data_IF_206848101771
#
_entry.id   IF_206848101771
#
_cell.length_a   1.000
_cell.length_b   1.000
_cell.length_c   1.000
_cell.angle_alpha   90.00
_cell.angle_beta   90.00
_cell.angle_gamma   90.00
#
_symmetry.space_group_name_H-M   'P 1'
#
loop_
_entity.id
_entity.type
_entity.pdbx_description
1 polymer ?
#
# COMPACT_ATOMS: atom_id res chain seq x y z
N UNK A 1 -24.34 -9.50 -6.20
CA UNK A 1 -23.80 -9.27 -5.00
C UNK A 1 -23.95 -7.35 -5.27
N UNK A 2 -24.91 -7.23 -3.79
CA UNK A 2 -24.35 -5.65 -3.69
C UNK A 2 -23.14 -5.38 -3.37
N UNK A 3 -22.60 -4.33 -4.01
CA UNK A 3 -21.28 -3.37 -3.90
C UNK A 3 -20.75 -4.29 -2.27
N UNK A 4 -21.70 -3.98 -1.28
CA UNK A 4 -21.50 -3.91 0.05
C UNK A 4 -21.07 -5.22 0.73
N UNK A 5 -22.14 -6.04 0.28
CA UNK A 5 -21.94 -8.09 0.15
C UNK A 5 -20.66 -8.30 -0.02
N UNK A 6 -20.28 -7.67 -1.66
CA UNK A 6 -19.04 -8.51 -2.00
C UNK A 6 -17.92 -7.71 -1.24
N UNK A 7 -17.77 -6.39 -0.54
CA UNK A 7 -16.89 -5.85 -0.04
C UNK A 7 -16.55 -6.38 1.28
N UNK A 8 -17.54 -6.74 1.66
CA UNK A 8 -17.64 -7.42 2.88
C UNK A 8 -17.12 -9.04 2.68
N UNK A 9 -17.31 -9.97 1.96
CA UNK A 9 -16.79 -11.08 1.53
C UNK A 9 -15.34 -10.60 1.64
N UNK A 10 -15.21 -10.02 1.02
CA UNK A 10 -13.75 -9.66 -0.04
C UNK A 10 -12.62 -9.34 1.65
N UNK A 11 -13.30 -8.55 2.34
CA UNK A 11 -12.64 -7.81 3.53
C UNK A 11 -12.42 -9.05 4.73
N UNK A 12 -13.11 -10.14 4.63
CA UNK A 12 -13.51 -11.20 5.52
C UNK A 12 -12.32 -12.41 4.99
N UNK A 13 -12.32 -12.64 3.54
CA UNK A 13 -11.60 -13.44 3.10
C UNK A 13 -10.34 -13.00 2.97
N UNK A 14 -9.72 -11.36 2.88
CA UNK A 14 -8.60 -11.08 3.80
C UNK A 14 -7.92 -11.18 4.78
N UNK A 15 -8.60 -10.88 5.85
CA UNK A 15 -8.77 -10.87 7.22
C UNK A 15 -8.36 -12.22 7.06
N UNK A 16 -9.01 -13.44 7.43
CA UNK A 16 -8.97 -15.06 7.69
C UNK A 16 -7.37 -15.26 6.07
N UNK A 17 -7.38 -15.41 5.15
CA UNK A 17 -6.04 -15.42 4.72
C UNK A 17 -4.77 -14.73 4.60
N UNK A 18 -4.71 -13.62 5.19
CA UNK A 18 -3.94 -13.42 5.91
C UNK A 18 -3.30 -13.52 7.17
N UNK A 19 -4.55 -13.75 8.05
CA UNK A 19 -4.10 -14.47 9.59
C UNK A 19 -3.75 -15.77 9.68
N UNK A 20 -4.17 -16.65 8.46
CA UNK A 20 -4.29 -17.71 8.01
C UNK A 20 -2.29 -17.83 7.61
N UNK A 21 -2.29 -17.17 6.87
CA UNK A 21 -0.89 -17.63 6.22
C UNK A 21 0.10 -17.33 7.09
N UNK A 22 -0.09 -15.72 7.68
CA UNK A 22 0.78 -15.43 9.25
C UNK A 22 1.00 -16.14 10.78
N UNK A 23 -0.35 -17.45 10.59
CA UNK A 23 -0.42 -18.03 11.11
C UNK A 23 0.20 -19.96 11.03
N UNK A 24 0.73 -19.92 9.65
CA UNK A 24 1.74 -20.70 9.37
C UNK A 24 2.97 -21.23 10.14
N UNK A 25 3.74 -19.80 10.08
CA UNK A 25 5.22 -20.13 11.06
C UNK A 25 5.29 -20.54 11.97
N UNK A 26 3.54 -19.91 13.10
CA UNK A 26 3.73 -20.76 14.27
C UNK A 26 3.53 -21.67 14.79
N UNK A 27 3.09 -22.70 13.84
CA UNK A 27 3.00 -23.81 14.01
C UNK A 27 3.88 -25.00 13.77
N UNK A 28 4.61 -24.48 12.41
CA UNK A 28 5.72 -25.78 12.87
C UNK A 28 7.42 -24.91 13.87
N UNK A 29 7.91 -26.34 13.87
CA UNK A 29 9.18 -25.77 14.51
C UNK A 29 10.47 -25.73 13.84
N UNK A 30 10.98 -24.79 13.64
CA UNK A 30 12.29 -24.48 12.60
C UNK A 30 13.22 -24.62 13.70
N UNK A 31 14.39 -25.38 12.55
CA UNK A 31 15.86 -24.90 13.21
C UNK A 31 16.36 -23.34 13.02
N UNK A 32 17.68 -22.97 13.25
CA UNK A 32 17.55 -21.70 13.08
C UNK A 32 18.34 -21.41 12.00
N UNK A 33 18.79 -22.58 11.41
CA UNK A 33 19.25 -22.20 9.40
C UNK A 33 17.99 -22.56 8.74
N UNK A 34 17.07 -23.10 8.89
CA UNK A 34 16.01 -23.06 8.37
C UNK A 34 14.95 -21.95 8.73
N UNK A 35 15.11 -21.04 9.79
CA UNK A 35 14.58 -19.49 10.09
C UNK A 35 15.53 -18.96 9.26
N UNK A 36 16.51 -19.02 9.35
CA UNK A 36 17.30 -18.03 8.40
C UNK A 36 16.98 -17.78 7.06
N UNK A 37 17.34 -19.36 6.21
CA UNK A 37 17.27 -19.28 5.18
C UNK A 37 15.36 -18.40 4.69
N UNK A 38 14.33 -19.15 5.84
CA UNK A 38 13.44 -18.73 5.28
C UNK A 38 13.14 -17.48 5.45
N UNK A 39 13.49 -16.59 6.72
CA UNK A 39 13.72 -15.52 6.47
C UNK A 39 14.30 -14.35 5.33
N UNK A 40 15.23 -14.51 4.70
CA UNK A 40 15.93 -14.74 3.47
C UNK A 40 15.03 -14.87 2.19
N UNK A 41 13.97 -15.57 2.04
CA UNK A 41 13.66 -16.65 0.88
C UNK A 41 12.15 -15.26 0.93
N UNK A 42 11.54 -14.93 2.18
CA UNK A 42 10.31 -14.12 2.86
C UNK A 42 10.74 -12.86 2.48
N UNK A 43 12.69 -12.24 2.40
CA UNK A 43 12.59 -10.43 2.50
C UNK A 43 12.43 -10.81 0.74
N UNK A 44 12.98 -11.97 0.09
CA UNK A 44 13.19 -11.94 -1.49
C UNK A 44 11.70 -12.15 -1.94
N UNK A 45 10.57 -12.46 -1.41
CA UNK A 45 9.45 -12.47 -1.83
C UNK A 45 8.50 -11.23 -1.74
N UNK A 46 9.22 -10.55 -0.17
CA UNK A 46 8.43 -8.56 0.21
C UNK A 46 9.15 -7.76 -1.34
N UNK A 47 10.19 -7.96 -1.17
CA UNK A 47 10.95 -7.28 -2.60
C UNK A 47 10.60 -7.37 -3.75
N UNK A 48 10.12 -8.45 -4.30
CA UNK A 48 9.76 -9.20 -5.35
C UNK A 48 8.08 -8.71 -5.71
N UNK A 49 7.23 -8.47 -4.30
CA UNK A 49 5.76 -8.60 -4.70
C UNK A 49 5.52 -7.19 -4.85
N UNK A 50 6.34 -6.25 -3.88
CA UNK A 50 6.48 -4.78 -4.37
C UNK A 50 6.78 -4.10 -5.53
N UNK A 51 7.75 -4.71 -6.55
CA UNK A 51 7.75 -4.57 -7.72
C UNK A 51 7.28 -4.81 -8.66
N UNK A 52 7.56 -6.82 -8.67
CA UNK A 52 6.40 -7.15 -9.99
C UNK A 52 5.02 -7.68 -9.84
N UNK A 53 4.32 -6.56 -8.35
CA UNK A 53 2.72 -6.86 -8.07
C UNK A 53 1.91 -5.52 -7.91
N UNK A 54 2.66 -4.92 -6.67
CA UNK A 54 1.79 -4.35 -6.27
C UNK A 54 2.09 -2.50 -7.29
N UNK A 55 3.40 -2.30 -7.49
CA UNK A 55 3.73 -1.45 -8.10
C UNK A 55 3.58 -1.66 -10.13
N UNK A 56 3.30 -2.55 -10.87
CA UNK A 56 2.51 -2.59 -12.09
C UNK A 56 1.22 -2.78 -11.70
N UNK A 57 0.64 -3.04 -10.70
CA UNK A 57 -0.95 -2.94 -10.57
C UNK A 57 -1.49 -1.63 -10.56
N UNK A 58 -0.76 -0.63 -9.53
CA UNK A 58 -0.92 0.53 -9.38
C UNK A 58 -1.02 1.35 -10.35
N UNK A 59 0.21 0.92 -11.53
CA UNK A 59 0.62 1.76 -12.52
C UNK A 59 -0.81 1.25 -13.62
N UNK A 60 -0.86 0.25 -13.79
CA UNK A 60 -1.87 -0.33 -14.46
C UNK A 60 -3.12 0.59 -14.35
N UNK A 61 -3.93 0.44 -13.14
CA UNK A 61 -4.84 0.98 -12.59
C UNK A 61 -5.34 2.33 -13.12
N UNK A 62 -3.99 3.27 -12.36
CA UNK A 62 -3.95 4.13 -13.31
C UNK A 62 -4.12 5.10 -14.20
N UNK A 63 -3.26 4.18 -15.12
CA UNK A 63 -3.32 4.40 -16.65
C UNK A 63 -4.62 3.87 -17.14
N UNK A 64 -5.27 2.60 -17.13
CA UNK A 64 -6.89 2.31 -17.43
C UNK A 64 -7.64 3.63 -16.96
N UNK A 65 -7.44 4.03 -15.84
CA UNK A 65 -8.35 5.48 -15.55
C UNK A 65 -8.42 6.72 -16.19
N UNK A 66 -6.91 6.75 -16.64
CA UNK A 66 -7.15 8.12 -17.35
C UNK A 66 -7.17 7.96 -18.96
N UNK A 67 -7.38 6.42 -19.51
CA UNK A 67 -7.61 6.98 -20.52
C UNK A 67 -9.40 6.32 -20.93
N UNK A 68 -10.39 5.84 -20.33
CA UNK A 68 -11.64 5.76 -19.76
C UNK A 68 -11.91 7.42 -20.01
N UNK A 69 -11.48 8.42 -18.64
CA UNK A 69 -11.91 9.78 -18.93
C UNK A 69 -11.92 10.64 -20.11
N UNK A 70 -10.51 10.22 -20.52
CA UNK A 70 -10.25 11.00 -22.34
C UNK A 70 -11.58 10.68 -23.06
N UNK A 71 -11.65 8.99 -23.52
CA UNK A 71 -12.54 8.74 -24.33
C UNK A 71 -14.08 9.30 -24.02
N UNK A 72 -14.77 9.93 -22.92
CA UNK A 72 -15.75 10.44 -22.18
C UNK A 72 -15.99 11.37 -22.67
N UNK A 73 -14.73 12.34 -22.80
CA UNK A 73 -14.33 13.78 -23.12
C UNK A 73 -14.76 13.91 -24.63
N UNK A 74 -14.22 12.57 -25.18
CA UNK A 74 -14.24 12.79 -26.62
C UNK A 74 -15.27 12.47 -27.64
N UNK A 75 -16.49 11.82 -26.28
CA UNK A 75 -17.66 11.67 -27.29
C UNK A 75 -18.83 12.86 -26.56
N UNK A 76 -18.44 13.21 -25.57
CA UNK A 76 -19.02 14.54 -25.38
C UNK A 76 -18.99 15.52 -26.09
N UNK A 77 -17.85 15.61 -26.53
CA UNK A 77 -17.11 17.17 -27.68
C UNK A 77 -17.55 16.30 -29.00
N UNK A 78 -17.94 15.48 -29.30
CA UNK A 78 -18.41 15.10 -30.94
C UNK A 78 -20.15 15.18 -30.78
N UNK A 79 -20.73 14.82 -29.82
CA UNK A 79 -22.18 15.19 -29.58
C UNK A 79 -22.66 16.79 -29.74
N UNK A 80 -21.49 17.14 -28.80
CA UNK A 80 -21.78 19.12 -29.09
C UNK A 80 -21.77 19.35 -30.54
N UNK A 81 -20.94 19.20 -31.75
CA UNK A 81 -21.23 19.33 -32.78
C UNK A 81 -22.02 18.92 -33.66
N UNK A 82 -22.85 17.94 -32.98
CA UNK A 82 -23.55 17.60 -34.40
C UNK A 82 -25.06 17.87 -34.22
N UNK A 83 -25.29 18.52 -32.91
CA UNK A 83 -26.98 18.51 -32.61
C UNK A 83 -27.25 20.43 -32.85
N UNK A 84 -26.33 21.15 -33.81
CA UNK A 84 -26.79 22.21 -34.22
C UNK A 84 -26.72 22.41 -35.17
N UNK A 85 -27.59 21.60 -36.33
CA UNK A 85 -28.29 21.62 -37.84
C UNK A 85 -29.25 21.41 -38.28
N UNK A 86 -30.40 21.66 -37.25
CA UNK A 86 -31.79 21.33 -37.62
C UNK A 86 -32.80 22.65 -36.78
N UNK A 87 -32.94 23.55 -37.54
CA UNK A 87 -34.19 23.99 -37.42
C UNK A 87 -33.97 25.75 -37.10
N UNK A 88 -34.47 26.62 -37.80
CA UNK A 88 -34.92 27.81 -37.57
C UNK A 88 -34.21 28.91 -37.56
N UNK A 89 -34.69 29.61 -38.57
CA UNK A 89 -35.20 31.41 -38.62
C UNK A 89 -34.32 32.65 -37.87
N UNK A 90 -33.85 33.66 -38.71
CA UNK A 90 -33.63 34.46 -38.53
C UNK A 90 -34.36 35.28 -37.44
N UNK A 91 -33.07 36.10 -36.81
CA UNK A 91 -32.91 36.92 -35.53
C UNK A 91 -31.36 37.17 -35.43
N UNK A 92 -31.13 38.65 -35.63
CA UNK A 92 -29.87 39.10 -35.56
C UNK A 92 -29.20 39.31 -33.75
N UNK A 93 -30.05 39.19 -32.99
CA UNK A 93 -29.72 39.21 -31.61
C UNK A 93 -29.72 37.93 -31.36
N UNK A 94 -29.41 36.69 -31.69
CA UNK A 94 -28.81 35.81 -30.59
C UNK A 94 -27.39 35.09 -31.09
N UNK A 95 -26.90 36.05 -31.55
CA UNK A 95 -25.48 35.41 -32.03
C UNK A 95 -24.24 36.06 -31.18
N UNK A 96 -24.65 37.37 -30.31
CA UNK A 96 -24.06 37.82 -29.74
C UNK A 96 -24.13 37.51 -28.32
N UNK A 97 -25.11 36.91 -27.85
CA UNK A 97 -24.91 36.05 -27.13
C UNK A 97 -24.43 35.03 -26.67
N UNK A 98 -23.80 33.90 -27.88
CA UNK A 98 -23.39 32.91 -28.29
C UNK A 98 -22.12 33.51 -28.03
N UNK A 99 -21.71 34.27 -28.35
CA UNK A 99 -20.49 34.63 -28.32
C UNK A 99 -19.69 35.30 -27.15
N UNK A 100 -20.71 35.99 -26.34
CA UNK A 100 -20.21 36.28 -25.22
C UNK A 100 -20.40 35.32 -23.72
N UNK A 101 -21.40 34.36 -23.94
CA UNK A 101 -21.64 32.89 -23.15
C UNK A 101 -20.05 32.13 -23.17
N UNK A 102 -19.63 32.00 -24.31
CA UNK A 102 -18.30 31.23 -24.70
C UNK A 102 -17.68 32.07 -24.39
N UNK A 103 -17.06 33.25 -23.81
CA UNK A 103 -15.87 34.29 -23.47
C UNK A 103 -16.34 34.33 -22.15
N UNK A 104 -17.38 34.63 -21.24
CA UNK A 104 -17.80 34.83 -20.15
C UNK A 104 -17.51 32.75 -19.30
N UNK A 105 -17.70 32.03 -19.96
CA UNK A 105 -17.02 31.10 -19.38
C UNK A 105 -15.50 30.47 -19.23
N UNK A 106 -14.86 31.25 -19.44
CA UNK A 106 -13.56 31.18 -19.60
C UNK A 106 -13.04 32.03 -18.06
N UNK A 107 -13.33 32.97 -17.39
CA UNK A 107 -13.20 34.03 -16.65
C UNK A 107 -13.48 33.24 -14.84
N UNK A 108 -13.58 32.10 -14.31
CA UNK A 108 -13.10 31.70 -12.84
C UNK A 108 -12.55 30.66 -13.10
N UNK A 109 -11.27 30.54 -13.39
CA UNK A 109 -10.54 29.38 -12.89
C UNK A 109 -8.91 30.07 -12.43
N UNK A 110 -8.62 31.05 -11.68
CA UNK A 110 -7.51 31.07 -10.99
C UNK A 110 -7.22 30.33 -10.19
N UNK A 111 -5.82 29.74 -10.71
CA UNK A 111 -4.63 29.03 -9.96
C UNK A 111 -4.99 27.90 -9.37
N UNK A 112 -5.03 26.86 -9.82
CA UNK A 112 -4.21 26.01 -9.50
C UNK A 112 -3.75 25.03 -10.70
N UNK A 113 -1.61 25.12 -10.88
CA UNK A 113 -1.41 24.81 -11.73
C UNK A 113 -2.14 23.68 -12.97
N UNK A 114 -2.43 24.22 -13.98
CA UNK A 114 -2.58 22.78 -14.93
C UNK A 114 -1.16 22.78 -15.27
N UNK A 115 -0.71 21.49 -14.67
CA UNK A 115 0.38 20.67 -15.20
C UNK A 115 -0.35 19.94 -16.08
N UNK A 116 0.40 19.86 -17.54
CA UNK A 116 -0.10 18.58 -18.70
C UNK A 116 0.22 17.84 -17.26
N UNK A 117 -0.56 16.34 -16.89
CA UNK A 117 -0.43 15.31 -16.15
C UNK A 117 0.40 14.23 -16.83
N UNK A 118 1.21 14.41 -16.77
CA UNK A 118 2.32 13.32 -17.78
C UNK A 118 2.21 11.87 -16.53
N UNK A 119 1.14 11.05 -16.70
CA UNK A 119 0.81 9.97 -15.59
C UNK A 119 2.17 9.56 -14.48
N UNK A 120 3.68 9.37 -15.60
CA UNK A 120 4.54 9.04 -15.13
C UNK A 120 4.77 10.20 -14.10
N UNK A 121 4.62 11.31 -13.63
CA UNK A 121 5.18 12.06 -12.82
C UNK A 121 4.74 12.09 -11.67
N UNK A 122 3.10 11.38 -11.88
CA UNK A 122 1.79 10.85 -10.64
C UNK A 122 2.34 9.60 -9.76
N UNK A 123 2.81 9.01 -10.93
CA UNK A 123 3.49 7.73 -10.41
C UNK A 123 4.50 7.46 -9.78
N UNK A 124 5.86 8.42 -10.15
CA UNK A 124 6.80 8.65 -8.70
C UNK A 124 6.34 9.46 -7.95
N UNK A 125 5.79 10.54 -7.87
CA UNK A 125 5.10 11.32 -6.92
C UNK A 125 4.90 10.75 -5.52
N UNK A 126 3.44 9.53 -6.35
CA UNK A 126 2.93 8.74 -5.03
C UNK A 126 3.76 7.51 -4.21
N UNK A 127 4.54 6.79 -4.83
CA UNK A 127 5.32 6.21 -4.57
C UNK A 127 6.70 6.85 -3.72
N UNK A 128 7.01 8.05 -3.97
CA UNK A 128 8.30 9.09 -3.43
C UNK A 128 7.35 9.02 -1.68
N UNK A 129 5.81 9.84 -2.06
CA UNK A 129 5.53 10.28 -0.49
C UNK A 129 4.55 9.00 -0.14
N UNK A 130 4.68 7.95 -0.13
CA UNK A 130 4.24 6.72 0.22
C UNK A 130 5.58 5.96 1.20
N UNK A 131 6.81 6.28 0.42
CA UNK A 131 7.81 6.08 1.18
C UNK A 131 8.33 6.82 2.01
N UNK A 132 8.15 8.20 2.07
CA UNK A 132 8.99 9.05 2.93
C UNK A 132 7.51 9.01 4.19
N UNK A 133 6.81 8.95 3.54
CA UNK A 133 5.78 8.82 4.74
C UNK A 133 6.25 7.55 5.91
N UNK A 134 6.39 6.47 5.31
CA UNK A 134 6.31 5.71 5.76
C UNK A 134 8.47 5.53 6.84
N UNK A 135 9.06 5.80 5.83
CA UNK A 135 10.74 6.73 6.53
C UNK A 135 10.11 7.62 7.99
N UNK A 136 8.87 8.58 7.68
CA UNK A 136 8.94 9.36 8.95
C UNK A 136 8.13 8.69 9.83
N UNK A 137 7.51 7.81 9.73
CA UNK A 137 6.93 6.91 10.53
C UNK A 137 7.94 6.27 11.74
N UNK A 138 9.00 5.86 10.84
CA UNK A 138 9.91 5.29 11.33
C UNK A 138 10.46 5.63 12.34
N UNK A 139 11.18 6.87 12.06
CA UNK A 139 11.99 7.93 12.55
C UNK A 139 11.13 8.53 14.04
N UNK A 140 9.80 8.96 14.08
CA UNK A 140 9.09 9.26 15.38
C UNK A 140 8.54 7.72 16.11
N UNK A 141 8.37 6.55 15.28
CA UNK A 141 8.43 5.46 16.61
C UNK A 141 9.38 5.44 16.77
N UNK A 142 10.72 5.09 16.83
CA UNK A 142 12.20 5.34 17.35
C UNK A 142 12.37 6.18 18.07
N UNK A 143 12.25 8.13 18.19
CA UNK A 143 12.35 8.87 18.95
C UNK A 143 10.80 8.86 20.54
N UNK A 144 10.41 8.43 20.18
CA UNK A 144 8.96 8.19 21.47
C UNK A 144 9.40 7.51 22.54
N UNK A 145 10.25 6.05 21.72
CA UNK A 145 10.76 4.91 22.84
C UNK A 145 12.02 4.99 23.38
N UNK A 146 13.13 5.64 22.52
CA UNK A 146 14.01 6.35 23.46
C UNK A 146 13.81 7.68 24.64
N UNK A 147 12.87 8.17 24.68
CA UNK A 147 12.47 9.47 25.79
C UNK A 147 12.06 8.59 26.91
N UNK A 148 11.27 7.32 26.82
CA UNK A 148 10.92 6.51 27.96
C UNK A 148 11.98 6.02 28.37
N UNK A 149 12.79 5.34 28.02
CA UNK A 149 14.31 4.71 27.94
C UNK A 149 15.21 5.44 29.33
N UNK A 150 15.42 6.70 29.00
CA UNK A 150 16.33 7.42 30.21
C UNK A 150 15.61 7.73 31.40
N UNK A 151 14.21 7.81 31.90
CA UNK A 151 13.89 7.91 33.27
C UNK A 151 13.88 6.69 33.80
N UNK A 152 14.25 5.77 33.68
CA UNK A 152 13.97 4.41 34.31
C UNK A 152 15.58 3.67 34.44
N UNK A 153 16.55 4.65 33.87
CA UNK A 153 18.21 4.55 34.21
C UNK A 153 18.15 4.71 35.74
N UNK A 154 17.53 6.16 35.57
CA UNK A 154 17.24 6.72 37.32
C UNK A 154 17.35 6.07 38.40
N UNK A 155 16.35 4.87 38.43
CA UNK A 155 16.44 4.10 39.82
C UNK A 155 16.28 2.78 40.06
N UNK A 156 17.89 2.56 40.17
CA UNK A 156 18.65 1.30 40.48
C UNK A 156 19.47 1.96 40.73
N UNK A 157 19.52 2.45 41.96
CA UNK A 157 20.60 2.82 42.45
C UNK A 157 21.03 2.02 43.76
N UNK A 158 22.31 1.27 44.46
CA UNK A 158 22.64 0.45 45.63
C UNK A 158 22.46 -1.17 45.24
N UNK A 159 23.50 -1.76 44.45
CA UNK A 159 24.16 -3.19 44.87
C UNK A 159 25.08 -2.97 44.48
N UNK A 160 26.56 -3.34 44.94
CA UNK A 160 27.64 -3.73 44.67
C UNK A 160 27.94 -4.51 43.79
N UNK A 161 29.30 -4.45 43.33
CA UNK A 161 30.98 -5.44 42.98
C UNK A 161 30.49 -5.62 41.64
N UNK A 162 31.88 -5.58 40.46
CA UNK A 162 32.77 -6.52 39.78
C UNK A 162 32.22 -6.01 38.43
N UNK A 163 33.24 -5.17 37.69
CA UNK A 163 34.39 -6.03 36.52
C UNK A 163 33.29 -6.34 35.41
N UNK A 164 33.16 -6.01 34.39
CA UNK A 164 33.13 -6.04 33.00
C UNK A 164 32.51 -4.68 32.42
N UNK A 165 33.60 -3.67 31.39
CA UNK A 165 32.67 -3.18 30.74
C UNK A 165 32.22 -3.29 29.15
N UNK A 166 31.14 -3.82 29.24
CA UNK A 166 30.79 -4.51 28.37
C UNK A 166 29.87 -2.88 28.43
N UNK A 167 29.53 -2.16 26.90
CA UNK A 167 28.85 -0.71 26.67
C UNK A 167 27.81 -1.32 26.27
N UNK A 168 26.72 -1.46 26.74
CA UNK A 168 24.83 -1.81 26.73
C UNK A 168 24.84 -1.49 25.45
N UNK A 169 25.04 -1.33 24.69
CA UNK A 169 23.76 -0.62 23.44
C UNK A 169 22.56 -1.30 23.63
N UNK A 170 21.35 0.16 24.03
CA UNK A 170 20.31 -1.27 24.14
C UNK A 170 19.44 -1.34 22.80
N UNK A 171 19.87 -2.58 22.02
CA UNK A 171 19.14 -2.99 20.80
C UNK A 171 17.81 -3.18 20.73
N UNK A 172 17.41 -2.36 21.60
CA UNK A 172 15.38 -2.46 21.77
C UNK A 172 14.82 -1.26 21.15
N UNK A 173 14.77 -1.27 19.72
CA UNK A 173 13.52 -0.19 19.14
C UNK A 173 12.85 -0.45 17.92
N UNK A 174 13.53 -1.55 17.50
CA UNK A 174 13.52 -1.97 15.84
C UNK A 174 12.06 -2.99 15.99
N UNK A 175 11.60 -3.37 16.39
CA UNK A 175 10.11 -5.00 16.77
C UNK A 175 8.98 -3.78 16.44
N UNK A 176 8.32 -3.00 16.91
CA UNK A 176 7.28 -2.30 17.28
C UNK A 176 7.24 -1.10 16.02
N UNK A 177 8.49 -0.56 15.38
CA UNK A 177 8.70 0.20 14.46
C UNK A 177 8.02 -0.56 12.94
N UNK A 178 8.64 -2.05 12.57
CA UNK A 178 8.32 -2.77 11.01
C UNK A 178 6.80 -2.82 11.72
N UNK A 179 6.34 -3.13 12.43
CA UNK A 179 4.93 -3.53 12.87
C UNK A 179 4.15 -2.71 12.19
N UNK A 180 4.48 -1.63 12.93
CA UNK A 180 3.54 -0.23 12.93
C UNK A 180 3.65 0.35 11.04
N UNK A 181 4.48 0.19 10.96
CA UNK A 181 5.16 0.14 9.73
C UNK A 181 4.01 -1.06 8.34
N UNK A 182 3.96 -2.46 8.64
CA UNK A 182 3.33 -3.11 7.93
C UNK A 182 1.73 -2.71 8.33
N UNK A 183 1.24 -2.48 9.19
CA UNK A 183 -0.01 -2.06 9.59
C UNK A 183 -0.56 -0.82 8.71
N UNK A 184 0.62 0.20 8.48
CA UNK A 184 -0.08 1.13 7.88
C UNK A 184 0.06 0.84 6.23
N UNK A 185 0.99 0.02 5.82
CA UNK A 185 1.02 -0.72 4.44
C UNK A 185 -0.07 -1.39 4.24
N UNK A 186 -0.79 -2.24 5.18
CA UNK A 186 -2.16 -2.43 5.10
C UNK A 186 -3.06 -1.93 5.21
N UNK A 187 -3.08 -0.53 5.83
CA UNK A 187 -4.59 0.57 6.01
C UNK A 187 -4.42 0.92 4.47
N UNK A 188 -3.19 1.07 3.65
CA UNK A 188 -3.32 1.48 2.63
C UNK A 188 -3.93 0.55 1.48
N UNK A 189 -3.37 -0.89 1.68
CA UNK A 189 -4.45 -1.44 0.72
C UNK A 189 -5.86 -1.80 0.93
N UNK A 190 -6.52 -1.34 2.03
CA UNK A 190 -7.50 -1.36 2.84
C UNK A 190 -8.30 -0.31 2.30
N UNK A 191 -7.43 1.30 2.26
CA UNK A 191 -8.09 2.33 1.03
C UNK A 191 -8.20 2.14 -0.06
N UNK A 192 -7.03 1.17 -1.01
CA UNK A 192 -7.64 0.90 -2.23
C UNK A 192 -9.00 0.29 -2.63
N UNK A 193 -9.03 -1.03 -1.44
CA UNK A 193 -10.26 -1.91 -1.98
C UNK A 193 -11.50 -0.82 -2.04
N UNK A 194 -11.28 -0.07 -0.23
CA UNK A 194 -12.72 0.39 -0.17
C UNK A 194 -12.50 1.52 -1.37
N UNK A 195 -11.80 2.03 -1.79
CA UNK A 195 -12.12 3.27 -2.83
C UNK A 195 -12.86 2.27 -4.28
N UNK A 196 -11.74 1.06 -4.76
CA UNK A 196 -12.27 0.04 -5.81
C UNK A 196 -14.17 -0.15 -5.68
N UNK A 197 -14.17 -0.51 -4.49
CA UNK A 197 -15.63 -1.15 -4.09
C UNK A 197 -16.89 0.20 -4.41
N UNK A 198 -16.15 1.51 -4.50
CA UNK A 198 -17.56 2.62 -4.53
C UNK A 198 -17.67 2.80 -5.86
N UNK A 199 -16.68 1.96 -7.23
CA UNK A 199 -17.11 2.00 -8.37
C UNK A 199 -17.75 1.07 -9.33
N UNK A 200 -18.16 1.13 -9.96
CA UNK A 200 -19.28 0.24 -10.48
C UNK A 200 -18.64 -0.67 -11.24
N UNK A 201 -17.53 -1.04 -11.26
CA UNK A 201 -16.78 -2.00 -12.18
C UNK A 201 -16.48 -2.80 -10.93
N UNK A 202 -16.94 -4.37 -10.96
CA UNK A 202 -16.45 -5.76 -9.87
C UNK A 202 -15.15 -5.82 -10.10
N UNK A 203 -14.87 -6.17 -11.87
CA UNK A 203 -13.87 -6.56 -12.16
C UNK A 203 -12.72 -6.03 -11.99
N UNK A 204 -12.56 -4.31 -11.44
CA UNK A 204 -11.13 -3.65 -11.08
C UNK A 204 -11.26 -4.10 -9.56
N UNK A 205 -12.36 -4.05 -8.88
CA UNK A 205 -12.51 -4.66 -7.40
C UNK A 205 -11.95 -5.86 -7.10
N UNK A 206 -12.00 -6.80 -7.88
CA UNK A 206 -11.68 -8.24 -8.08
C UNK A 206 -10.18 -8.47 -7.98
N UNK A 207 -9.36 -7.55 -9.48
CA UNK A 207 -8.19 -7.65 -9.87
C UNK A 207 -7.82 -7.28 -8.62
N UNK A 208 -7.41 -5.81 -8.19
CA UNK A 208 -7.04 -5.32 -6.64
C UNK A 208 -7.38 -5.94 -5.60
N UNK A 209 -8.31 -6.95 -5.38
CA UNK A 209 -8.56 -7.81 -4.15
C UNK A 209 -7.24 -8.84 -4.22
N UNK A 210 -7.12 -9.14 -5.87
CA UNK A 210 -6.56 -10.65 -6.16
C UNK A 210 -5.02 -9.84 -5.87
N UNK A 211 -4.29 -8.77 -6.59
CA UNK A 211 -3.49 -8.18 -6.12
C UNK A 211 -2.73 -8.17 -4.71
N UNK A 212 -3.52 -7.74 -4.29
CA UNK A 212 -3.72 -6.98 -2.39
C UNK A 212 -3.62 -8.64 -1.65
N UNK A 213 -4.67 -9.49 -2.09
CA UNK A 213 -4.13 -11.26 -1.46
C UNK A 213 -2.82 -11.84 -1.41
N UNK A 214 -2.25 -11.65 -3.09
CA UNK A 214 -0.99 -12.28 -3.57
C UNK A 214 0.04 -11.79 -3.10
N UNK A 215 -0.28 -10.33 -2.46
CA UNK A 215 0.97 -10.31 -1.52
C UNK A 215 1.15 -9.86 0.17
N UNK A 216 -0.17 -9.72 0.71
CA UNK A 216 -0.67 -9.41 2.06
C UNK A 216 -0.44 -11.41 2.35
N UNK A 217 -0.93 -12.07 1.92
CA UNK A 217 -0.67 -13.57 2.62
C UNK A 217 0.96 -13.69 2.51
N UNK A 218 2.04 -13.64 2.08
CA UNK A 218 3.25 -13.63 1.61
C UNK A 218 4.19 -12.37 3.00
N UNK A 219 3.13 -11.36 2.99
CA UNK A 219 3.85 -10.10 3.80
C UNK A 219 3.48 -10.49 5.39
N UNK A 220 2.30 -11.28 5.82
CA UNK A 220 1.52 -11.81 6.96
C UNK A 220 2.98 -12.83 7.32
N UNK A 221 3.51 -14.10 6.77
CA UNK A 221 4.29 -14.74 6.37
C UNK A 221 5.51 -14.36 7.45
N UNK A 222 6.14 -13.08 6.30
CA UNK A 222 7.38 -12.93 6.21
C UNK A 222 7.55 -12.04 7.68
N UNK A 223 6.58 -11.15 7.81
CA UNK A 223 6.06 -10.43 9.24
C UNK A 223 6.14 -11.90 10.59
N UNK A 224 5.63 -12.73 10.56
CA UNK A 224 5.97 -12.91 11.76
C UNK A 224 7.01 -13.99 11.83
N UNK A 225 8.09 -14.91 10.82
CA UNK A 225 8.78 -15.16 10.84
C UNK A 225 10.20 -14.53 10.79
N UNK A 226 10.32 -12.94 10.61
CA UNK A 226 11.09 -11.80 10.82
C UNK A 226 11.00 -11.97 12.37
N UNK A 227 9.66 -11.37 13.12
CA UNK A 227 9.27 -11.25 14.03
C UNK A 227 9.74 -12.58 15.59
N UNK A 228 9.66 -14.00 14.65
CA UNK A 228 10.17 -15.26 15.46
C UNK A 228 11.66 -15.03 15.62
N UNK A 229 12.09 -14.58 14.71
CA UNK A 229 13.88 -14.60 14.28
C UNK A 229 13.99 -13.47 15.57
N UNK A 230 13.56 -12.30 15.43
CA UNK A 230 14.29 -11.48 16.26
C UNK A 230 13.37 -11.96 18.06
N UNK A 231 12.84 -13.29 18.57
CA UNK A 231 12.56 -13.78 19.77
C UNK A 231 11.36 -13.28 20.38
N UNK A 232 10.74 -12.20 19.65
CA UNK A 232 9.03 -12.24 20.19
C UNK A 232 8.54 -13.00 20.63
N UNK A 233 7.81 -13.01 21.94
CA UNK A 233 6.72 -14.03 22.57
C UNK A 233 5.59 -14.63 21.32
N UNK A 234 5.66 -15.85 21.57
CA UNK A 234 4.14 -16.14 20.93
C UNK A 234 2.80 -15.35 20.63
N UNK A 235 2.01 -14.79 22.12
CA UNK A 235 0.92 -14.30 22.39
C UNK A 235 1.32 -13.23 21.72
N UNK A 236 2.44 -11.96 21.49
CA UNK A 236 2.54 -11.34 21.29
C UNK A 236 2.52 -11.23 19.69
N UNK A 237 3.14 -12.40 19.03
CA UNK A 237 3.19 -11.99 17.65
C UNK A 237 2.00 -12.45 17.10
N UNK A 238 0.87 -13.13 17.51
CA UNK A 238 -0.84 -13.14 17.28
C UNK A 238 -1.41 -11.89 17.17
N UNK A 239 -0.87 -10.84 18.07
CA UNK A 239 -1.53 -9.39 19.01
C UNK A 239 -0.91 -8.87 17.35
N UNK A 240 0.22 -8.80 16.82
CA UNK A 240 0.47 -7.87 15.90
C UNK A 240 0.02 -8.64 14.34
N UNK A 241 0.24 -9.80 14.18
CA UNK A 241 -0.27 -10.80 13.12
C UNK A 241 -1.83 -10.33 13.44
N UNK A 242 -2.45 -10.00 13.77
CA UNK A 242 -3.89 -9.50 14.18
C UNK A 242 -4.23 -8.12 13.96
N UNK A 243 -3.53 -7.14 14.57
CA UNK A 243 -3.42 -5.70 13.77
C UNK A 243 -3.13 -5.66 12.60
N UNK A 244 -2.32 -6.48 11.64
CA UNK A 244 -2.08 -6.21 10.53
C UNK A 244 -3.10 -6.92 9.64
N UNK A 245 -3.67 -7.81 9.90
CA UNK A 245 -4.72 -8.95 9.45
C UNK A 245 -6.54 -7.69 9.53
N UNK A 246 -6.42 -6.93 10.07
CA UNK A 246 -7.87 -6.25 10.34
C UNK A 246 -7.53 -4.50 10.14
N UNK A 247 -6.20 -4.21 9.79
CA UNK A 247 -5.70 -3.18 9.07
C UNK A 247 -6.93 -2.55 8.22
N UNK A 248 -6.56 -3.75 6.96
CA UNK A 248 -7.18 -3.49 5.84
C UNK A 248 -8.45 -3.40 5.90
N UNK A 249 -9.19 -4.62 6.56
CA UNK A 249 -10.54 -4.47 6.42
C UNK A 249 -11.27 -3.19 7.09
N UNK A 250 -10.74 -3.22 8.46
CA UNK A 250 -10.88 -1.58 8.59
C UNK A 250 -10.96 -0.37 7.94
N UNK A 251 -9.74 -0.21 7.11
CA UNK A 251 -9.41 0.84 6.46
C UNK A 251 -10.62 0.74 5.18
N UNK A 252 -10.57 -0.15 4.36
CA UNK A 252 -11.57 -0.71 3.39
C UNK A 252 -13.04 -0.71 3.67
N UNK A 253 -13.55 -0.59 5.01
CA UNK A 253 -15.17 -0.39 5.16
C UNK A 253 -15.21 1.25 5.74
N UNK A 254 -14.08 2.10 6.65
CA UNK A 254 -14.03 3.81 6.34
C UNK A 254 -14.10 4.05 5.06
N UNK A 255 -13.31 3.88 4.12
CA UNK A 255 -13.30 4.50 2.91
C UNK A 255 -14.65 4.27 1.91
N UNK A 256 -15.18 2.76 1.80
CA UNK A 256 -16.63 2.89 1.43
C UNK A 256 -17.36 3.38 1.97
N UNK A 257 -17.74 3.62 3.14
CA UNK A 257 -18.49 4.87 3.70
C UNK A 257 -18.17 6.22 3.76
N UNK A 258 -16.80 6.89 4.13
CA UNK A 258 -16.58 8.12 3.93
C UNK A 258 -16.80 8.61 2.33
N UNK A 259 -16.33 7.86 1.27
CA UNK A 259 -16.99 7.89 0.17
C UNK A 259 -18.09 8.39 -0.28
N UNK A 260 -18.86 6.97 0.47
CA UNK A 260 -20.52 6.83 -0.01
C UNK A 260 -21.26 7.79 0.65
N UNK A 261 -20.83 8.29 1.90
CA UNK A 261 -21.70 9.67 2.41
C UNK A 261 -21.60 10.80 1.98
N UNK A 262 -20.21 11.32 1.70
CA UNK A 262 -20.03 12.25 1.69
C UNK A 262 -18.94 12.59 0.28
N UNK A 263 -18.82 13.99 -0.16
CA UNK A 263 -18.31 13.93 -1.73
C UNK A 263 -18.22 13.41 -2.49
N UNK A 264 -19.59 12.94 -3.41
CA UNK A 264 -19.51 12.40 -4.86
C UNK A 264 -18.43 13.24 -6.01
N UNK A 265 -18.08 14.36 -5.82
CA UNK A 265 -17.37 15.44 -6.53
C UNK A 265 -15.86 15.18 -6.36
N UNK A 266 -15.31 14.37 -5.84
CA UNK A 266 -13.55 15.05 -5.37
C UNK A 266 -12.65 13.93 -5.27
N UNK A 267 -13.22 12.36 -5.43
CA UNK A 267 -12.47 10.88 -4.65
C UNK A 267 -13.08 10.01 -5.31
N UNK A 268 -13.90 10.00 -6.49
CA UNK A 268 -14.62 9.03 -6.99
C UNK A 268 -14.64 8.70 -8.21
N UNK A 269 -13.17 9.24 -8.37
CA UNK A 269 -11.96 8.71 -10.05
C UNK A 269 -11.04 7.60 -9.50
N UNK A 270 -11.32 6.70 -10.30
CA UNK A 270 -10.43 5.45 -10.69
C UNK A 270 -8.95 5.80 -10.15
N UNK A 271 -8.59 6.94 -10.36
CA UNK A 271 -7.39 7.75 -9.92
C UNK A 271 -6.63 7.28 -8.69
N UNK A 272 -7.95 7.38 -7.88
CA UNK A 272 -7.95 6.73 -6.03
C UNK A 272 -7.68 5.63 -5.84
N UNK A 273 -7.87 4.58 -6.79
CA UNK A 273 -7.52 3.49 -6.61
C UNK A 273 -6.12 3.12 -6.58
N UNK A 274 -6.23 4.04 -8.09
CA UNK A 274 -3.97 3.86 -8.44
C UNK A 274 -3.40 3.93 -7.62
N UNK A 275 -3.59 5.73 -7.56
CA UNK A 275 -3.23 6.51 -6.68
C UNK A 275 -2.95 5.64 -4.83
N UNK A 276 -3.79 5.26 -4.36
CA UNK A 276 -3.87 4.37 -3.06
C UNK A 276 -3.11 3.11 -3.37
N UNK A 277 -3.34 2.48 -4.56
CA UNK A 277 -1.86 1.17 -4.63
C UNK A 277 -0.51 1.81 -4.90
N UNK A 278 -0.15 2.81 -5.72
CA UNK A 278 1.02 3.39 -5.89
C UNK A 278 1.69 4.12 -4.25
N UNK A 279 0.90 4.30 -3.73
CA UNK A 279 1.09 4.81 -2.41
C UNK A 279 1.17 3.49 -1.39
N UNK A 280 0.62 2.74 -1.71
CA UNK A 280 0.69 1.42 -0.93
C UNK A 280 2.00 0.53 -1.48
N UNK A 281 2.73 1.00 -2.83
CA UNK A 281 3.94 0.00 -3.30
C UNK A 281 5.21 0.77 -2.46
N UNK A 282 4.77 2.33 -2.03
CA UNK A 282 6.23 3.50 -1.63
C UNK A 282 6.21 2.96 -0.60
N UNK A 283 5.30 2.82 0.91
CA UNK A 283 5.13 2.21 1.64
C UNK A 283 5.83 0.70 1.76
N UNK A 284 5.72 -0.03 0.93
CA UNK A 284 5.70 -1.40 1.06
C UNK A 284 7.60 -1.58 0.67
N UNK A 285 7.65 -0.84 -0.08
CA UNK A 285 9.18 -0.92 -0.89
C UNK A 285 10.05 -0.08 0.48
N UNK A 286 9.72 0.76 1.22
CA UNK A 286 10.32 1.05 2.43
C UNK A 286 10.89 -0.07 3.47
N UNK A 287 9.82 -0.75 3.56
CA UNK A 287 10.24 -1.50 4.36
C UNK A 287 10.28 -2.71 4.51
N UNK A 288 10.50 -3.01 2.81
CA UNK A 288 11.16 -3.79 2.30
C UNK A 288 12.99 -3.74 2.42
N UNK A 289 13.06 -2.56 1.57
CA UNK A 289 14.47 -2.00 1.93
C UNK A 289 15.50 -1.66 2.50
N UNK A 290 14.56 -1.21 3.71
CA UNK A 290 15.50 -0.45 5.10
C UNK A 290 15.20 -1.29 6.30
N UNK A 291 14.35 -1.82 6.57
CA UNK A 291 14.25 -2.92 7.25
C UNK A 291 14.58 -4.60 7.35
N UNK A 292 14.16 -4.83 6.20
CA UNK A 292 14.03 -5.77 5.44
C UNK A 292 15.11 -6.52 5.14
N UNK A 293 15.61 -5.99 3.92
CA UNK A 293 17.06 -6.18 3.59
C UNK A 293 18.35 -5.88 4.18
N UNK A 294 18.46 -4.79 4.78
CA UNK A 294 19.59 -5.13 5.36
C UNK A 294 19.88 -5.67 6.42
N UNK A 295 19.01 -6.12 7.51
CA UNK A 295 18.40 -7.22 8.55
C UNK A 295 19.51 -8.14 8.27
N UNK A 296 19.51 -8.77 7.24
CA UNK A 296 19.51 -9.93 6.32
C UNK A 296 21.28 -9.50 5.66
N UNK A 297 21.32 -8.79 5.37
CA UNK A 297 22.81 -8.54 4.84
C UNK A 297 23.79 -8.14 5.53
N UNK A 298 23.82 -7.26 6.49
CA UNK A 298 24.51 -6.65 7.59
C UNK A 298 25.29 -7.82 8.55
N UNK A 299 24.55 -8.78 8.54
CA UNK A 299 25.96 -9.40 9.76
C UNK A 299 26.61 -10.56 9.32
N UNK A 300 26.57 -11.11 7.61
CA UNK A 300 27.41 -11.96 7.53
C UNK A 300 27.24 -12.33 5.60
N UNK A 301 28.16 -12.07 4.61
CA UNK A 301 27.76 -12.61 3.52
C UNK A 301 27.12 -13.55 3.24
N UNK A 302 26.18 -13.48 2.30
CA UNK A 302 25.00 -14.62 2.24
C UNK A 302 25.90 -15.74 1.41
N UNK A 303 25.41 -16.88 2.14
CA UNK A 303 25.91 -18.41 1.22
C UNK A 303 25.19 -18.73 -0.01
N UNK A 304 25.44 -18.97 -1.03
CA UNK A 304 25.40 -19.76 -2.18
C UNK A 304 23.45 -19.74 -2.25
N UNK A 305 23.27 -20.97 -1.24
CA UNK A 305 22.16 -21.27 -0.89
C UNK A 305 20.90 -19.87 0.00
N UNK A 306 21.42 -19.02 0.76
CA UNK A 306 20.79 -18.20 1.19
C UNK A 306 20.35 -16.76 -0.51
N UNK A 307 21.64 -16.90 -0.79
CA UNK A 307 21.61 -16.13 -2.37
C UNK A 307 20.96 -16.22 -3.11
N UNK A 308 20.48 -17.44 -3.29
CA UNK A 308 19.50 -18.44 -4.12
C UNK A 308 17.93 -18.36 -3.49
N UNK A 309 18.14 -18.62 -2.98
CA UNK A 309 16.52 -18.33 -1.63
C UNK A 309 16.34 -16.84 -1.71
N UNK A 310 17.12 -15.77 -1.59
CA UNK A 310 16.33 -14.74 -1.93
C UNK A 310 16.14 -14.03 -3.78
N UNK A 311 17.06 -14.42 -4.52
CA UNK A 311 16.71 -14.36 -5.79
C UNK A 311 15.45 -15.47 -5.93
N UNK A 312 15.23 -16.59 -5.72
CA UNK A 312 14.25 -16.77 -6.60
C UNK A 312 13.02 -16.46 -5.63
N UNK A 313 12.66 -16.13 -4.25
CA UNK A 313 12.02 -15.20 -3.34
C UNK A 313 11.40 -14.02 -4.41
N UNK A 314 12.79 -12.98 -4.65
CA UNK A 314 12.06 -12.35 -5.48
C UNK A 314 11.22 -12.60 -6.92
N UNK A 315 11.23 -13.38 -7.82
CA UNK A 315 11.21 -14.29 -8.84
C UNK A 315 9.75 -14.45 -8.63
N UNK A 316 9.19 -15.43 -7.28
CA UNK A 316 8.27 -16.37 -6.91
C UNK A 316 6.78 -15.22 -7.19
N UNK A 317 6.59 -14.38 -7.05
CA UNK A 317 5.38 -13.19 -7.02
C UNK A 317 5.35 -12.88 -8.62
N UNK A 318 6.40 -12.82 -9.17
CA UNK A 318 6.17 -12.10 -10.29
C UNK A 318 5.65 -13.51 -11.36
N UNK A 319 6.23 -14.67 -10.89
CA UNK A 319 5.56 -16.13 -11.54
C UNK A 319 3.93 -16.30 -11.31
N UNK A 320 3.49 -15.55 -10.20
CA UNK A 320 1.79 -15.78 -9.96
C UNK A 320 1.72 -14.83 -11.06
N UNK A 321 2.06 -13.48 -10.85
CA UNK A 321 1.08 -12.64 -12.11
C UNK A 321 1.87 -13.06 -13.55
N UNK A 322 2.17 -13.79 -14.32
CA UNK A 322 2.28 -13.98 -15.55
C UNK A 322 0.82 -15.01 -16.03
N UNK A 323 0.89 -16.12 -14.68
CA UNK A 323 -0.45 -16.83 -15.11
C UNK A 323 -1.80 -16.45 -15.71
N UNK A 324 -1.99 -14.95 -15.29
CA UNK A 324 -3.52 -13.85 -14.92
C UNK A 324 -3.72 -13.29 -16.53
N UNK A 325 -2.90 -13.41 -17.45
CA UNK A 325 -2.44 -12.43 -18.52
C UNK A 325 -2.92 -12.88 -20.08
N UNK A 326 -3.92 -14.02 -19.81
CA UNK A 326 -4.67 -14.79 -20.75
C UNK A 326 -6.04 -15.11 -20.73
#
# INVERSE_FOLDING_TARGET
>A
MDQFTLLMLLSFSMLFGSYFSGTIPLVFTFSEDKLRLLSVLGSGILVGTALSVILPEGVNTLYTSSHEFHSHLKTISTQKTTNETTKSEDNPHSVIVLHLKTISTQKTTNETTKSEDNPHSVIGLTLVIGFVLMLLIDQFSNRHTGANSYSVALQSDSAENGESLSTCVPKRSSKMTATIGLVVHSAADGIALGAAATTSHTDVEMIVFLAIMLHKAPAAFGLVTFLMHEGVERSRLRKHLLAFALSAPIAAFITFFGISQGTKEALSDYNATGIAMLFSAGTFLYVATVHVLPEITQHQHLNLKELLALVGGTFIPSLLTVKHHH
#
